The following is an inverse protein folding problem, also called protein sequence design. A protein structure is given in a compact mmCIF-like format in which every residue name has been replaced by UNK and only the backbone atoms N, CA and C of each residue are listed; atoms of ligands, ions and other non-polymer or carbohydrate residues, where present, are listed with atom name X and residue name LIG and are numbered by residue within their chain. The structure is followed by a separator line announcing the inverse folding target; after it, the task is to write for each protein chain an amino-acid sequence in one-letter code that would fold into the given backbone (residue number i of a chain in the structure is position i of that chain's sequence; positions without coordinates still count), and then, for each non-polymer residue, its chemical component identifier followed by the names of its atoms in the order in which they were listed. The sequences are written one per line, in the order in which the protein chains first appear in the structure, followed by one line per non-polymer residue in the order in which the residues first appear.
data_IF_563942499395
#
_entry.id   IF_563942499395
#
_cell.length_a   1.000
_cell.length_b   1.000
_cell.length_c   1.000
_cell.angle_alpha   90.00
_cell.angle_beta   90.00
_cell.angle_gamma   90.00
#
_symmetry.space_group_name_H-M   'P 1'
#
loop_
_entity.id
_entity.type
_entity.pdbx_description
1 polymer ?
#
# COMPACT_ATOMS: atom_id res chain seq x y z
N UNK A 1 40.67 46.26 -36.40
CA UNK A 1 39.57 46.34 -37.23
C UNK A 1 38.31 45.34 -37.74
N UNK A 2 37.69 44.51 -37.59
CA UNK A 2 36.78 44.08 -38.18
C UNK A 2 35.12 44.13 -37.57
N UNK A 3 34.22 44.04 -38.23
CA UNK A 3 32.83 44.97 -37.99
C UNK A 3 31.78 43.81 -37.30
N UNK A 4 30.69 44.64 -36.44
CA UNK A 4 30.19 43.80 -35.50
C UNK A 4 29.17 43.02 -36.57
N UNK A 5 28.80 41.73 -36.65
CA UNK A 5 27.29 41.70 -37.79
C UNK A 5 26.52 41.16 -36.37
N UNK A 6 25.66 41.62 -36.16
CA UNK A 6 24.50 41.25 -34.98
C UNK A 6 23.47 40.83 -36.24
N UNK A 7 23.16 39.67 -35.67
CA UNK A 7 21.92 38.85 -36.00
C UNK A 7 20.75 39.07 -35.16
N UNK A 8 19.74 39.63 -35.65
CA UNK A 8 18.61 39.57 -35.38
C UNK A 8 17.57 38.54 -35.20
N UNK A 9 17.29 37.87 -33.97
CA UNK A 9 16.28 36.95 -34.07
C UNK A 9 15.06 37.34 -33.84
N UNK A 10 14.02 37.46 -34.74
CA UNK A 10 12.87 37.90 -34.23
C UNK A 10 12.35 36.97 -33.30
N UNK A 11 11.76 37.12 -32.30
CA UNK A 11 11.02 36.68 -31.33
C UNK A 11 9.53 36.48 -31.63
N UNK A 12 8.83 35.54 -32.67
CA UNK A 12 7.53 35.48 -32.83
C UNK A 12 6.56 35.06 -31.18
N UNK A 13 6.08 35.60 -30.76
CA UNK A 13 5.33 35.41 -29.61
C UNK A 13 3.87 34.48 -30.18
N UNK A 14 4.10 33.26 -29.63
CA UNK A 14 2.89 32.47 -30.25
C UNK A 14 1.79 32.78 -28.88
N UNK A 15 1.35 33.66 -29.41
CA UNK A 15 -0.16 33.45 -27.54
C UNK A 15 -0.59 31.64 -27.77
N UNK A 16 -0.92 31.85 -26.66
CA UNK A 16 -1.58 30.79 -26.11
C UNK A 16 -3.20 30.76 -26.67
N UNK A 17 -3.47 29.87 -27.25
CA UNK A 17 -5.13 29.85 -28.02
C UNK A 17 -5.91 29.84 -27.08
N UNK A 18 -7.02 30.60 -27.02
CA UNK A 18 -7.91 30.85 -26.56
C UNK A 18 -8.81 28.95 -25.91
N UNK A 19 -8.20 28.56 -24.51
CA UNK A 19 -8.95 27.74 -23.79
C UNK A 19 -10.70 28.00 -24.66
N UNK A 20 -10.85 27.12 -25.77
CA UNK A 20 -12.33 26.66 -25.93
C UNK A 20 -13.04 26.18 -24.35
N UNK A 21 -14.38 26.65 -23.94
CA UNK A 21 -14.58 26.17 -23.17
C UNK A 21 -14.98 24.84 -23.24
N UNK A 22 -14.22 24.01 -22.65
CA UNK A 22 -14.47 22.61 -22.54
C UNK A 22 -15.45 22.51 -21.30
N UNK A 23 -16.15 22.73 -21.41
CA UNK A 23 -17.54 22.03 -20.79
C UNK A 23 -17.11 20.79 -19.70
N UNK A 24 -17.16 20.96 -18.50
CA UNK A 24 -17.33 20.04 -17.92
C UNK A 24 -18.01 18.52 -17.95
N UNK A 25 -17.28 17.39 -18.80
CA UNK A 25 -18.33 15.84 -18.75
C UNK A 25 -19.29 16.23 -17.56
N UNK A 26 -20.56 16.73 -17.80
CA UNK A 26 -21.27 16.61 -16.90
C UNK A 26 -21.53 15.48 -15.97
N UNK A 27 -21.07 15.72 -14.79
CA UNK A 27 -21.15 14.59 -14.06
C UNK A 27 -22.36 13.61 -13.67
N UNK A 28 -21.78 12.39 -14.88
CA UNK A 28 -23.00 11.41 -14.67
C UNK A 28 -22.81 11.29 -13.03
N UNK A 29 -23.64 11.23 -12.40
CA UNK A 29 -24.06 10.74 -10.79
C UNK A 29 -24.00 9.30 -10.70
N UNK A 30 -22.81 8.81 -10.45
CA UNK A 30 -22.39 7.08 -10.55
C UNK A 30 -23.43 6.93 -8.85
N UNK A 31 -24.50 6.18 -9.01
CA UNK A 31 -25.63 5.85 -8.06
C UNK A 31 -24.90 5.21 -7.07
N UNK A 32 -25.08 6.18 -6.05
CA UNK A 32 -24.48 5.56 -4.66
C UNK A 32 -25.02 4.72 -3.68
N UNK A 33 -25.09 3.49 -3.79
CA UNK A 33 -25.63 2.26 -3.16
C UNK A 33 -25.80 2.50 -1.63
N UNK A 34 -26.78 3.18 -0.87
CA UNK A 34 -26.82 3.46 0.21
C UNK A 34 -26.90 1.84 1.09
N UNK A 35 -26.43 1.72 2.00
CA UNK A 35 -26.38 0.70 3.07
C UNK A 35 -26.66 0.82 4.59
N UNK A 36 -27.27 -0.28 4.79
CA UNK A 36 -27.48 -0.05 6.88
C UNK A 36 -26.29 -0.32 7.26
N UNK A 37 -25.52 0.24 8.03
CA UNK A 37 -25.04 -0.60 9.35
C UNK A 37 -25.73 -1.37 10.51
N UNK A 38 -25.69 -2.85 10.42
CA UNK A 38 -26.74 -3.30 11.34
C UNK A 38 -26.28 -2.92 12.71
N UNK A 39 -27.34 -3.19 13.33
CA UNK A 39 -27.23 -2.79 14.62
C UNK A 39 -26.52 -3.39 15.91
N UNK A 40 -26.15 -4.49 15.16
CA UNK A 40 -25.50 -5.62 16.27
C UNK A 40 -23.87 -5.51 16.15
N UNK A 41 -23.59 -4.50 14.79
CA UNK A 41 -22.30 -4.35 14.69
C UNK A 41 -21.77 -2.92 15.50
N UNK A 42 -23.11 -2.02 15.60
CA UNK A 42 -22.78 -0.97 16.23
C UNK A 42 -22.63 -0.81 17.58
N UNK A 43 -23.79 -1.58 18.07
CA UNK A 43 -23.47 -2.18 19.54
C UNK A 43 -21.83 -2.82 20.07
N UNK A 44 -21.46 -3.53 19.17
CA UNK A 44 -19.89 -4.15 19.70
C UNK A 44 -18.95 -3.36 19.07
N UNK A 45 -19.42 -2.18 18.27
CA UNK A 45 -18.23 -1.01 18.23
C UNK A 45 -18.19 -0.38 19.54
N UNK A 46 -19.59 0.06 20.09
CA UNK A 46 -19.68 1.28 21.22
C UNK A 46 -18.87 0.11 22.56
N UNK A 47 -19.62 -1.11 22.78
CA UNK A 47 -18.88 -1.94 23.94
C UNK A 47 -17.73 -2.05 23.89
N UNK A 48 -16.93 -2.11 22.28
CA UNK A 48 -15.06 -2.45 22.22
C UNK A 48 -14.55 -1.89 22.82
N UNK A 49 -15.01 -0.31 23.21
CA UNK A 49 -13.69 0.81 24.11
C UNK A 49 -13.10 1.18 23.27
N UNK A 50 -11.84 2.03 24.01
CA UNK A 50 -10.51 1.88 22.91
C UNK A 50 -10.10 0.93 22.91
N UNK A 51 -9.63 0.75 21.15
CA UNK A 51 -9.09 -0.31 20.75
C UNK A 51 -7.57 0.12 20.59
N UNK A 52 -6.58 -0.56 20.92
CA UNK A 52 -5.32 -0.36 20.57
C UNK A 52 -4.04 -1.46 20.00
N UNK A 53 -3.20 -0.89 19.21
CA UNK A 53 -2.99 -1.70 18.13
C UNK A 53 -1.88 -2.83 18.55
N UNK A 54 -2.05 -4.00 18.57
CA UNK A 54 -1.34 -5.03 19.61
C UNK A 54 0.10 -5.46 18.29
N UNK A 55 1.22 -5.17 18.37
CA UNK A 55 2.50 -5.29 17.62
C UNK A 55 2.52 -7.00 17.40
N UNK A 56 2.66 -7.82 16.53
CA UNK A 56 3.43 -9.14 17.06
C UNK A 56 4.72 -8.67 16.76
N UNK A 57 5.30 -8.24 17.94
CA UNK A 57 6.59 -8.40 18.27
C UNK A 57 7.58 -9.85 17.77
N UNK A 58 7.25 -11.28 17.52
CA UNK A 58 7.75 -12.03 17.32
C UNK A 58 7.98 -12.08 15.96
N UNK A 59 7.26 -12.02 15.06
CA UNK A 59 7.07 -11.97 13.51
C UNK A 59 8.04 -10.56 13.41
N UNK A 60 7.52 -9.61 13.91
CA UNK A 60 8.96 -7.92 13.66
C UNK A 60 10.20 -8.73 14.17
N UNK A 61 10.63 -8.80 14.74
CA UNK A 61 11.78 -9.25 15.27
C UNK A 61 12.63 -10.57 14.56
N UNK A 62 11.88 -11.66 14.38
CA UNK A 62 12.15 -12.47 13.23
C UNK A 62 12.51 -11.99 11.81
N UNK A 63 11.49 -11.16 11.44
CA UNK A 63 11.77 -10.68 10.24
C UNK A 63 13.09 -9.55 10.11
N UNK A 64 13.32 -8.57 11.41
CA UNK A 64 14.42 -7.76 11.40
C UNK A 64 15.68 -9.13 11.78
N UNK A 65 15.72 -9.43 12.34
CA UNK A 65 16.40 -10.84 12.69
C UNK A 65 17.16 -11.69 11.48
N UNK A 66 16.26 -12.34 10.11
CA UNK A 66 15.90 -12.56 9.27
C UNK A 66 16.99 -11.91 8.42
N UNK A 67 16.86 -10.25 8.30
CA UNK A 67 17.71 -9.69 6.97
C UNK A 67 18.79 -9.11 8.04
N UNK A 68 19.26 -9.22 9.45
CA UNK A 68 20.40 -9.31 9.44
C UNK A 68 21.26 -10.52 9.31
N UNK A 69 20.88 -11.84 9.45
CA UNK A 69 21.12 -12.69 8.80
C UNK A 69 21.52 -13.08 7.33
N UNK A 70 20.55 -12.48 6.61
CA UNK A 70 20.80 -12.37 5.52
C UNK A 70 21.73 -11.37 4.53
N UNK A 71 21.64 -10.60 5.21
CA UNK A 71 22.98 -9.30 4.75
C UNK A 71 24.34 -10.30 5.51
N UNK A 72 24.51 -10.74 6.53
CA UNK A 72 25.86 -11.28 7.60
C UNK A 72 26.12 -12.69 6.46
N UNK A 73 24.92 -12.88 5.51
CA UNK A 73 25.42 -14.06 4.69
C UNK A 73 26.23 -13.91 3.46
N UNK A 74 25.68 -12.89 3.13
CA UNK A 74 25.95 -12.10 1.56
C UNK A 74 27.53 -11.35 1.92
N UNK A 75 26.94 -11.10 3.34
CA UNK A 75 28.78 -10.42 3.62
C UNK A 75 30.00 -11.20 3.75
N UNK A 76 29.67 -12.77 4.66
CA UNK A 76 30.36 -13.77 4.06
C UNK A 76 30.30 -14.87 3.28
N UNK A 77 29.77 -15.14 2.14
CA UNK A 77 29.92 -15.70 0.67
C UNK A 77 30.68 -14.80 -0.33
N UNK A 78 29.96 -13.19 0.05
CA UNK A 78 31.31 -12.44 -0.76
C UNK A 78 33.36 -12.14 -0.09
N UNK A 79 33.02 -12.69 0.98
CA UNK A 79 34.90 -12.73 1.84
C UNK A 79 34.92 -14.07 0.83
N UNK A 80 34.12 -14.92 1.31
CA UNK A 80 34.75 -16.49 0.60
C UNK A 80 35.32 -16.34 -1.20
N UNK A 81 34.42 -15.61 -1.14
CA UNK A 81 34.41 -15.21 -3.11
C UNK A 81 35.46 -14.81 -3.03
N UNK A 82 35.85 -13.60 -2.43
CA UNK A 82 37.41 -13.24 -2.73
C UNK A 82 38.84 -14.13 -2.52
N UNK A 83 38.56 -14.84 -0.86
CA UNK A 83 39.66 -15.80 -0.49
C UNK A 83 39.80 -16.89 -1.38
N UNK A 84 38.53 -17.32 -2.61
CA UNK A 84 38.63 -18.41 -3.17
C UNK A 84 39.15 -18.27 -4.52
N UNK A 85 39.12 -17.08 -5.26
CA UNK A 85 39.82 -16.66 -6.49
C UNK A 85 40.89 -16.72 -6.18
N UNK A 86 41.86 -17.78 -6.87
CA UNK A 86 42.74 -17.69 -7.45
C UNK A 86 43.50 -16.68 -8.50
N UNK A 87 42.88 -17.03 -9.38
CA UNK A 87 43.30 -15.94 -10.52
C UNK A 87 43.03 -14.03 -10.62
N UNK A 88 43.61 -13.62 -9.59
CA UNK A 88 44.30 -12.09 -9.72
C UNK A 88 44.63 -11.34 -10.86
N UNK A 89 44.38 -12.38 -12.17
CA UNK A 89 45.17 -11.39 -13.15
C UNK A 89 44.13 -10.71 -14.03
N UNK A 90 42.78 -11.03 -14.21
CA UNK A 90 42.12 -9.90 -13.82
C UNK A 90 41.74 -8.30 -13.20
N UNK A 91 42.57 -8.60 -12.32
CA UNK A 91 41.95 -7.59 -11.15
C UNK A 91 43.62 -6.56 -10.90
N UNK A 92 44.64 -6.66 -12.03
CA UNK A 92 45.41 -5.75 -12.30
C UNK A 92 45.22 -5.20 -13.32
N UNK A 93 45.29 -3.62 -12.76
CA UNK A 93 44.87 -2.79 -13.26
C UNK A 93 43.64 -1.65 -13.06
N UNK A 94 43.22 -2.65 -12.18
CA UNK A 94 41.31 -2.09 -11.94
C UNK A 94 41.33 -2.28 -10.00
N UNK A 95 42.14 -2.80 -9.42
CA UNK A 95 42.38 -2.52 -8.01
C UNK A 95 42.12 -1.76 -6.89
N UNK A 96 41.97 -0.28 -7.43
CA UNK A 96 41.35 0.77 -6.99
C UNK A 96 39.51 0.70 -7.16
N UNK A 97 39.37 0.44 -8.33
CA UNK A 97 37.59 0.16 -8.50
C UNK A 97 37.11 -1.13 -7.76
N UNK A 98 38.18 -2.12 -7.57
CA UNK A 98 37.58 -3.15 -6.62
C UNK A 98 37.91 -2.47 -4.97
N UNK A 99 38.84 -2.13 -4.56
CA UNK A 99 38.90 -1.98 -3.51
C UNK A 99 37.68 -0.52 -3.31
N UNK A 100 37.76 0.24 -4.05
CA UNK A 100 36.23 0.96 -4.01
C UNK A 100 35.07 0.31 -3.75
N UNK A 101 34.50 -0.64 -4.65
CA UNK A 101 33.50 -1.53 -4.80
C UNK A 101 33.29 -1.94 -3.29
N UNK A 102 34.46 -2.92 -2.81
CA UNK A 102 34.84 -3.46 -1.62
C UNK A 102 34.11 -2.68 -0.41
N UNK A 103 34.49 -1.64 -0.12
CA UNK A 103 34.80 -0.80 0.46
C UNK A 103 33.05 -0.19 0.59
N UNK A 104 32.62 0.42 -0.37
CA UNK A 104 31.17 0.74 -0.68
C UNK A 104 30.09 -0.54 0.24
N UNK A 105 30.79 -1.62 -0.42
CA UNK A 105 29.77 -3.03 -0.05
C UNK A 105 29.71 -3.28 1.36
N UNK A 106 31.10 -2.76 2.04
CA UNK A 106 31.42 -3.01 3.33
C UNK A 106 30.69 -1.87 4.36
N UNK A 107 30.37 -1.02 3.45
CA UNK A 107 29.75 0.82 4.17
C UNK A 107 28.33 0.06 4.26
N UNK A 108 27.83 -0.74 2.70
CA UNK A 108 26.37 -0.31 2.93
C UNK A 108 25.90 -1.63 3.72
N UNK A 109 26.44 -2.61 3.48
CA UNK A 109 25.84 -3.68 4.80
C UNK A 109 26.19 -3.55 6.20
N UNK A 110 27.40 -3.17 6.29
CA UNK A 110 27.67 -2.98 7.82
C UNK A 110 26.83 -1.89 8.31
N UNK A 111 26.43 -0.51 7.82
CA UNK A 111 25.87 0.67 7.96
C UNK A 111 24.36 -0.17 8.17
N UNK A 112 24.19 -0.88 6.89
CA UNK A 112 22.39 -1.53 7.16
C UNK A 112 22.39 -2.28 8.15
N UNK A 113 23.42 -3.25 8.80
CA UNK A 113 23.07 -4.21 10.03
C UNK A 113 23.33 -3.37 11.25
N UNK A 114 23.96 -2.50 11.05
CA UNK A 114 23.81 -1.71 12.49
C UNK A 114 23.17 -0.66 12.74
N UNK A 115 22.40 -0.38 11.68
CA UNK A 115 20.50 -0.24 11.44
C UNK A 115 20.20 -0.55 11.40
N UNK A 116 19.23 -1.50 11.48
CA UNK A 116 18.86 -2.84 12.00
C UNK A 116 19.20 -3.08 13.65
N UNK A 117 20.43 -3.41 13.66
CA UNK A 117 20.53 -3.90 15.00
C UNK A 117 20.24 -2.58 16.23
N UNK A 118 19.89 -1.17 15.92
CA UNK A 118 20.03 -0.54 16.38
C UNK A 118 18.43 -0.39 16.99
N UNK A 119 17.23 -0.47 15.70
CA UNK A 119 15.80 -0.96 15.15
C UNK A 119 15.58 -1.99 16.55
N UNK A 120 15.78 -2.96 16.88
CA UNK A 120 15.73 -4.21 17.49
C UNK A 120 15.43 -4.15 18.55
N UNK A 121 15.79 -3.28 19.67
CA UNK A 121 15.44 -2.31 20.86
C UNK A 121 14.16 -1.92 21.03
N UNK A 122 13.82 -1.17 19.77
CA UNK A 122 11.94 -0.46 19.38
C UNK A 122 11.13 -0.84 18.55
N UNK A 123 11.37 -2.41 18.64
CA UNK A 123 10.12 -3.25 18.24
C UNK A 123 9.21 -3.37 19.10
N UNK A 124 8.29 -2.66 18.46
CA UNK A 124 7.07 -2.76 19.50
C UNK A 124 5.97 -1.41 19.78
N UNK A 125 7.40 -0.37 19.86
CA UNK A 125 7.43 1.11 19.79
C UNK A 125 6.28 1.88 18.81
N UNK A 126 5.68 1.06 17.98
CA UNK A 126 4.40 2.13 17.26
C UNK A 126 3.13 1.82 17.85
N UNK A 127 2.35 3.41 17.58
CA UNK A 127 1.42 3.25 18.51
C UNK A 127 0.24 3.37 17.22
N UNK A 128 -0.82 2.70 17.57
CA UNK A 128 -2.00 2.80 16.69
C UNK A 128 -3.18 2.93 17.70
N UNK A 129 -4.15 3.54 18.00
CA UNK A 129 -5.50 3.73 18.82
C UNK A 129 -6.27 4.23 18.16
N UNK A 130 -7.67 3.45 18.59
CA UNK A 130 -8.98 4.26 17.82
C UNK A 130 -10.07 3.87 18.92
N UNK A 131 -10.48 5.64 19.03
CA UNK A 131 -11.83 5.24 19.93
C UNK A 131 -12.90 5.96 19.33
N UNK A 132 -13.59 6.37 20.49
CA UNK A 132 -14.85 6.84 19.69
C UNK A 132 -14.84 8.55 19.48
N UNK A 133 -13.54 9.06 19.71
CA UNK A 133 -13.54 10.72 19.55
C UNK A 133 -12.55 10.48 18.20
N UNK A 134 -11.80 10.05 17.63
CA UNK A 134 -10.68 9.63 16.62
C UNK A 134 -9.81 8.37 16.77
N UNK A 135 -8.52 8.24 15.89
CA UNK A 135 -7.60 7.66 16.05
C UNK A 135 -6.38 8.47 16.12
N UNK A 136 -5.19 7.20 16.60
CA UNK A 136 -4.33 8.57 16.72
C UNK A 136 -3.20 7.16 16.20
N UNK A 137 -2.17 7.38 15.21
CA UNK A 137 -0.99 6.85 15.13
C UNK A 137 0.68 7.28 14.60
N UNK A 138 1.51 6.20 15.00
CA UNK A 138 3.08 6.89 14.29
C UNK A 138 4.03 6.48 15.67
N UNK A 139 4.78 7.47 16.00
CA UNK A 139 5.89 7.55 16.77
C UNK A 139 5.35 8.25 18.06
N UNK A 140 5.24 7.65 19.44
CA UNK A 140 4.91 8.16 20.21
C UNK A 140 5.43 9.54 20.89
N UNK A 141 6.48 9.82 20.65
CA UNK A 141 7.28 10.77 20.28
C UNK A 141 6.62 12.27 19.51
N UNK A 142 5.73 11.61 18.73
CA UNK A 142 5.09 12.54 17.06
C UNK A 142 3.97 12.20 17.19
N UNK A 143 2.68 11.48 17.68
CA UNK A 143 2.16 10.71 17.24
C UNK A 143 0.87 12.11 16.42
N UNK A 144 0.66 10.93 15.64
CA UNK A 144 -0.42 11.60 14.32
C UNK A 144 -1.80 11.57 15.40
N UNK A 145 -2.77 12.33 15.12
CA UNK A 145 -4.21 12.12 15.28
C UNK A 145 -5.28 12.69 14.48
N UNK A 146 -6.08 11.92 14.62
CA UNK A 146 -7.46 12.20 13.47
C UNK A 146 -8.92 12.34 14.73
N UNK A 147 -9.41 13.40 14.53
CA UNK A 147 -10.69 13.19 15.25
C UNK A 147 -11.77 12.93 14.35
N UNK A 148 -12.62 12.20 14.31
CA UNK A 148 -13.77 11.48 13.57
C UNK A 148 -14.46 12.70 13.44
N UNK A 149 -14.78 13.35 14.17
CA UNK A 149 -15.69 14.78 13.82
C UNK A 149 -15.11 15.67 13.00
N UNK A 150 -13.68 15.70 12.37
CA UNK A 150 -12.97 16.22 11.88
C UNK A 150 -12.76 15.60 10.05
N UNK A 151 -13.05 14.50 10.24
CA UNK A 151 -13.62 13.76 8.82
C UNK A 151 -14.48 14.26 8.29
N UNK A 152 -14.25 14.39 6.87
CA UNK A 152 -15.36 15.75 6.25
C UNK A 152 -15.45 14.74 4.50
N UNK A 153 -16.08 14.97 4.00
CA UNK A 153 -16.98 14.21 2.51
C UNK A 153 -15.88 15.33 1.66
N UNK A 154 -14.88 15.14 0.73
CA UNK A 154 -14.37 15.93 -0.64
C UNK A 154 -15.36 16.39 -1.43
N UNK A 155 -14.64 17.72 -1.22
CA UNK A 155 -15.59 18.86 -2.29
C UNK A 155 -15.49 17.70 -4.10
N UNK A 156 -14.52 17.62 -3.85
CA UNK A 156 -14.17 17.22 -5.57
C UNK A 156 -13.89 15.80 -5.34
N UNK A 157 -14.34 14.54 -6.50
CA UNK A 157 -14.20 13.71 -7.16
C UNK A 157 -15.97 12.95 -6.40
N UNK A 158 -15.78 11.12 -7.07
CA UNK A 158 -16.59 9.94 -6.53
C UNK A 158 -16.87 9.57 -5.74
N UNK A 159 -15.83 9.49 -4.77
CA UNK A 159 -15.28 8.91 -3.73
C UNK A 159 -14.61 10.19 -2.26
N UNK A 160 -15.26 10.18 -1.36
CA UNK A 160 -14.87 10.23 -0.19
C UNK A 160 -13.49 9.49 0.67
N UNK A 161 -13.95 8.35 0.57
CA UNK A 161 -12.51 7.05 0.96
C UNK A 161 -12.46 5.89 -0.18
N UNK A 162 -10.77 5.82 -0.64
CA UNK A 162 -10.77 5.14 -1.45
C UNK A 162 -9.67 5.04 -1.17
N UNK A 163 -8.88 3.80 -1.77
CA UNK A 163 -7.51 2.73 -2.44
C UNK A 163 -6.81 3.62 -2.87
N UNK A 164 -5.61 3.84 -2.47
CA UNK A 164 -4.31 4.58 -4.11
C UNK A 164 -3.26 3.42 -3.57
N UNK A 165 -2.98 3.20 -4.55
CA UNK A 165 -1.06 2.97 -4.49
C UNK A 165 -0.36 3.73 -5.07
N UNK A 166 0.79 4.11 -3.68
CA UNK A 166 1.73 5.25 -4.17
C UNK A 166 2.93 5.06 -5.29
N UNK A 167 2.48 6.06 -6.39
CA UNK A 167 3.29 5.72 -7.50
C UNK A 167 4.88 5.38 -7.36
N UNK A 168 5.36 6.24 -6.28
CA UNK A 168 6.79 6.78 -6.23
C UNK A 168 7.54 5.85 -5.13
N UNK A 169 7.22 5.14 -4.12
CA UNK A 169 7.79 4.61 -2.95
C UNK A 169 7.57 3.29 -2.47
N UNK A 170 6.16 2.66 -2.40
CA UNK A 170 6.25 1.20 -2.14
C UNK A 170 4.84 0.67 -2.86
N UNK A 171 4.93 -0.47 -3.29
CA UNK A 171 3.53 -1.18 -3.71
C UNK A 171 2.48 -1.39 -2.30
N UNK A 172 2.33 -0.40 -1.38
CA UNK A 172 1.62 -0.17 -0.38
C UNK A 172 0.27 0.54 -0.85
N UNK A 173 -0.74 -0.41 -0.68
CA UNK A 173 -2.14 0.46 -0.86
C UNK A 173 -2.33 0.77 0.23
N UNK A 174 -2.90 2.28 -0.03
CA UNK A 174 -2.97 3.19 1.34
C UNK A 174 -4.78 3.50 1.25
N UNK A 175 -5.41 3.33 2.34
CA UNK A 175 -6.73 4.17 2.81
C UNK A 175 -6.16 5.30 2.43
N UNK A 176 -7.00 6.15 1.70
CA UNK A 176 -7.37 7.65 1.32
C UNK A 176 -8.09 8.29 2.18
N UNK A 177 -8.52 9.47 2.66
CA UNK A 177 -9.95 9.93 3.07
C UNK A 177 -9.45 11.49 3.88
N UNK A 178 -10.34 12.72 3.56
CA UNK A 178 -10.37 13.87 4.28
C UNK A 178 -10.52 14.32 5.25
N UNK A 179 -9.53 15.27 5.54
CA UNK A 179 -10.15 16.24 6.98
C UNK A 179 -9.94 17.47 7.07
N UNK A 180 -11.18 18.10 7.85
CA UNK A 180 -10.97 19.64 8.05
C UNK A 180 -10.54 19.67 9.31
N UNK A 181 -9.62 20.08 10.13
CA UNK A 181 -8.94 21.08 11.02
C UNK A 181 -9.72 22.32 11.10
N UNK A 182 -10.47 22.64 12.49
CA UNK A 182 -11.53 23.79 12.75
C UNK A 182 -10.84 24.99 11.85
N UNK A 183 -10.99 25.57 10.95
CA UNK A 183 -10.96 26.79 10.08
C UNK A 183 -9.97 26.62 9.38
N UNK A 184 -9.58 25.34 9.00
CA UNK A 184 -8.32 25.06 7.22
C UNK A 184 -8.86 24.39 6.76
N UNK A 185 -7.74 24.30 5.63
CA UNK A 185 -7.89 23.61 3.89
C UNK A 185 -8.60 22.31 4.65
N UNK A 186 -9.30 21.74 3.33
CA UNK A 186 -9.28 20.42 4.08
C UNK A 186 -7.86 19.15 3.40
N UNK A 187 -7.16 19.11 4.59
CA UNK A 187 -6.18 18.23 4.33
C UNK A 187 -6.74 16.48 3.88
N UNK A 188 -5.54 15.85 3.13
CA UNK A 188 -5.73 14.25 2.53
C UNK A 188 -4.97 13.71 3.72
N UNK A 189 -5.87 12.62 4.52
CA UNK A 189 -4.97 11.50 5.30
C UNK A 189 -4.62 10.55 4.06
N UNK A 190 -3.12 10.16 4.59
CA UNK A 190 -2.92 8.41 3.70
C UNK A 190 -2.33 7.85 4.84
N UNK A 191 -3.27 6.55 5.04
CA UNK A 191 -2.82 5.20 6.22
C UNK A 191 -3.16 4.20 5.11
N UNK A 192 -1.46 3.80 5.38
CA UNK A 192 -1.36 2.51 5.59
C UNK A 192 -2.13 1.23 5.19
N UNK A 193 -2.82 0.42 4.50
CA UNK A 193 -3.77 -0.03 4.78
C UNK A 193 -3.32 -1.50 5.31
N UNK A 194 -2.02 -2.10 5.52
CA UNK A 194 -1.31 -2.65 6.25
C UNK A 194 -1.78 -2.41 7.76
N UNK A 195 -1.98 -0.96 7.89
CA UNK A 195 -1.72 -0.26 9.47
C UNK A 195 -0.22 -0.27 9.68
N UNK A 196 0.67 -0.72 8.98
CA UNK A 196 1.89 -0.36 9.13
C UNK A 196 2.44 0.98 9.05
N UNK A 197 3.12 1.73 9.87
CA UNK A 197 3.34 3.02 9.92
C UNK A 197 5.03 2.86 9.78
N UNK A 198 5.64 2.39 10.24
CA UNK A 198 6.69 2.11 10.71
C UNK A 198 7.20 0.37 10.48
N UNK A 199 7.81 0.13 9.53
CA UNK A 199 7.90 -1.96 9.55
C UNK A 199 9.47 -2.55 10.29
N UNK A 200 10.28 -1.37 10.39
CA UNK A 200 11.49 -1.44 11.25
C UNK A 200 11.07 -1.52 12.72
N UNK A 201 10.01 -1.21 13.29
CA UNK A 201 9.48 -1.19 14.33
C UNK A 201 8.18 -1.98 15.06
N UNK A 202 7.54 -2.20 13.57
CA UNK A 202 6.10 -3.08 14.06
C UNK A 202 5.52 -3.78 12.08
N UNK A 203 6.12 -4.45 12.18
CA UNK A 203 5.79 -5.15 10.72
C UNK A 203 4.28 -5.42 10.44
N UNK A 204 3.46 -6.05 11.41
CA UNK A 204 2.40 -5.91 11.47
C UNK A 204 1.64 -5.84 12.65
N UNK A 205 0.38 -5.70 13.23
CA UNK A 205 -0.54 -5.70 14.22
C UNK A 205 -1.41 -6.84 13.83
N UNK A 206 -1.37 -7.86 15.61
CA UNK A 206 -2.12 -8.95 15.27
C UNK A 206 -3.50 -8.57 15.53
N UNK A 207 -4.35 -7.91 15.92
CA UNK A 207 -5.38 -7.86 15.43
C UNK A 207 -5.98 -6.28 14.60
N UNK A 208 -4.97 -6.54 13.60
CA UNK A 208 -5.53 -5.71 12.29
C UNK A 208 -6.69 -5.72 12.10
N UNK A 209 -7.06 -7.14 12.01
CA UNK A 209 -8.62 -7.17 11.23
C UNK A 209 -9.60 -6.37 12.29
N UNK A 210 -9.84 -6.12 13.34
CA UNK A 210 -10.14 -5.37 14.03
C UNK A 210 -10.28 -3.92 14.15
N UNK A 211 -8.66 -3.68 13.67
CA UNK A 211 -8.46 -1.98 13.88
C UNK A 211 -9.11 -1.83 12.16
N UNK A 212 -8.80 -2.49 12.13
CA UNK A 212 -9.79 -2.11 10.08
C UNK A 212 -11.16 -1.90 10.05
N UNK A 213 -11.65 -3.02 10.74
CA UNK A 213 -13.29 -2.85 10.88
C UNK A 213 -13.67 -1.82 11.78
N UNK A 214 -13.18 -1.52 12.76
CA UNK A 214 -13.38 -0.18 13.71
C UNK A 214 -12.90 1.17 13.11
N UNK A 215 -11.67 1.20 12.46
CA UNK A 215 -11.68 2.54 11.62
C UNK A 215 -12.90 2.81 10.21
N UNK A 216 -12.79 1.07 9.79
CA UNK A 216 -14.17 1.41 8.53
C UNK A 216 -15.09 1.82 8.87
N UNK A 217 -16.08 1.22 10.42
CA UNK A 217 -16.76 1.41 10.59
C UNK A 217 -17.05 3.02 11.00
N UNK A 218 -16.30 3.43 11.87
CA UNK A 218 -15.88 5.01 12.63
C UNK A 218 -16.47 5.80 11.07
N UNK A 219 -15.50 5.55 9.86
CA UNK A 219 -15.63 6.46 8.49
C UNK A 219 -17.19 6.55 8.38
N UNK A 220 -17.85 5.12 7.95
CA UNK A 220 -19.23 4.84 7.41
C UNK A 220 -19.95 5.37 8.26
N UNK A 221 -20.27 5.30 9.77
CA UNK A 221 -20.80 6.14 10.65
C UNK A 221 -20.60 7.80 11.00
N UNK A 222 -19.76 8.48 10.25
CA UNK A 222 -19.91 9.99 10.01
C UNK A 222 -21.13 10.72 10.02
N UNK A 223 -21.65 11.19 10.55
CA UNK A 223 -22.91 12.22 10.72
C UNK A 223 -23.07 12.62 9.41
N UNK A 224 -24.22 13.59 8.67
CA UNK A 224 -24.04 13.98 7.54
C UNK A 224 -23.56 15.18 7.26
N UNK A 225 -22.91 15.76 6.46
CA UNK A 225 -22.89 14.56 4.82
C UNK A 225 -22.15 13.38 5.16
N UNK A 226 -23.22 12.03 4.84
CA UNK A 226 -22.66 10.67 4.53
C UNK A 226 -21.08 10.82 3.59
N UNK A 227 -20.18 9.96 4.31
CA UNK A 227 -18.83 9.47 3.45
C UNK A 227 -19.63 8.43 1.97
N UNK A 228 -18.82 9.06 0.85
CA UNK A 228 -18.75 7.91 -0.21
C UNK A 228 -17.49 6.78 0.12
N UNK A 229 -17.49 6.16 -0.19
CA UNK A 229 -16.85 4.78 -0.01
C UNK A 229 -16.56 4.24 -1.61
N UNK A 230 -15.34 4.23 -2.36
CA UNK A 230 -15.08 3.19 -3.12
C UNK A 230 -15.13 1.35 -3.15
N UNK A 231 -15.86 0.99 -3.67
CA UNK A 231 -15.95 -0.57 -3.30
C UNK A 231 -14.42 -1.11 -3.00
N UNK A 232 -13.23 -0.96 -3.73
CA UNK A 232 -12.21 -1.59 -3.43
C UNK A 232 -11.87 -1.39 -1.88
N UNK A 233 -12.07 -0.33 -1.33
CA UNK A 233 -11.63 -0.17 0.06
C UNK A 233 -12.08 -1.76 0.89
N UNK A 234 -13.27 -1.60 0.47
CA UNK A 234 -14.13 -2.88 1.06
C UNK A 234 -12.88 -4.56 0.47
N UNK A 235 -12.74 -4.69 -0.30
CA UNK A 235 -12.47 -5.51 -0.98
C UNK A 235 -10.82 -5.68 -0.57
N UNK A 236 -9.93 -4.20 -0.26
CA UNK A 236 -8.75 -4.65 0.44
C UNK A 236 -8.37 -4.89 1.39
N UNK A 237 -9.42 -4.39 2.62
CA UNK A 237 -9.52 -4.37 4.06
C UNK A 237 -9.92 -5.76 3.73
N UNK A 238 -10.64 -6.74 2.92
CA UNK A 238 -11.40 -7.49 2.96
C UNK A 238 -12.25 -8.21 3.90
N UNK A 239 -13.35 -6.84 3.78
CA UNK A 239 -14.70 -6.76 4.57
C UNK A 239 -15.66 -6.60 3.85
N UNK A 240 -16.91 -7.67 4.31
CA UNK A 240 -18.18 -7.36 3.14
C UNK A 240 -18.99 -6.02 4.21
N UNK A 241 -18.76 -5.41 3.04
CA UNK A 241 -19.62 -3.92 3.16
C UNK A 241 -21.08 -4.00 3.44
N UNK A 242 -22.04 -5.29 3.50
CA UNK A 242 -23.62 -5.94 3.84
C UNK A 242 -23.15 -6.03 5.60
N UNK A 243 -22.77 -6.99 5.50
CA UNK A 243 -22.53 -7.88 6.84
C UNK A 243 -21.46 -7.38 7.66
N UNK A 244 -20.29 -6.70 7.65
CA UNK A 244 -18.93 -6.05 8.38
C UNK A 244 -18.14 -7.41 9.03
N UNK A 245 -18.62 -8.67 8.29
CA UNK A 245 -17.66 -10.02 8.11
C UNK A 245 -16.78 -9.77 7.74
N UNK A 246 -15.54 -10.49 8.11
CA UNK A 246 -14.38 -10.62 7.42
C UNK A 246 -14.58 -11.72 6.05
N UNK A 247 -14.07 -11.34 4.70
CA UNK A 247 -14.57 -11.98 3.68
C UNK A 247 -13.76 -13.20 3.58
N UNK A 248 -14.08 -14.87 3.19
CA UNK A 248 -13.17 -15.66 3.36
C UNK A 248 -12.20 -15.14 1.89
N UNK A 249 -11.09 -14.66 2.66
CA UNK A 249 -9.75 -14.71 2.34
C UNK A 249 -9.37 -14.74 0.39
N UNK A 250 -10.27 -13.25 -0.05
CA UNK A 250 -9.56 -12.63 -1.38
C UNK A 250 -8.30 -12.86 -1.76
N UNK A 251 -6.84 -12.36 -0.77
CA UNK A 251 -5.49 -12.72 -1.19
C UNK A 251 -5.38 -14.44 -1.18
N UNK A 252 -6.12 -15.00 -0.41
CA UNK A 252 -5.20 -16.78 -0.43
C UNK A 252 -5.46 -16.93 -1.64
N UNK A 253 -7.07 -16.81 -2.40
CA UNK A 253 -6.86 -17.12 -3.94
C UNK A 253 -6.35 -16.40 -4.68
N UNK A 254 -5.77 -15.32 -4.30
CA UNK A 254 -5.07 -14.84 -5.41
C UNK A 254 -3.72 -15.04 -5.05
N UNK A 255 -2.95 -15.26 -4.09
CA UNK A 255 -1.66 -16.13 -4.26
C UNK A 255 -2.18 -17.43 -4.83
N UNK A 256 -2.77 -18.50 -4.68
CA UNK A 256 -3.21 -19.79 -5.07
C UNK A 256 -3.34 -19.59 -6.55
N UNK A 257 -3.96 -18.26 -7.16
CA UNK A 257 -3.77 -18.17 -8.63
C UNK A 257 -2.81 -17.82 -9.38
N UNK A 258 -1.72 -17.07 -8.53
CA UNK A 258 -0.28 -16.25 -8.88
C UNK A 258 0.70 -17.85 -8.61
N UNK A 259 1.01 -18.35 -7.64
CA UNK A 259 1.48 -19.91 -7.48
C UNK A 259 0.63 -20.91 -8.50
N UNK A 260 -0.55 -20.90 -9.04
CA UNK A 260 -0.90 -22.16 -10.40
C UNK A 260 -0.27 -21.40 -11.52
N UNK A 261 -0.88 -19.72 -11.49
CA UNK A 261 0.23 -19.34 -12.80
C UNK A 261 1.73 -19.86 -13.27
N UNK A 262 2.64 -19.41 -11.45
CA UNK A 262 3.83 -19.95 -11.93
C UNK A 262 4.05 -21.34 -12.17
N UNK A 263 3.32 -22.28 -12.01
CA UNK A 263 3.70 -23.81 -12.08
C UNK A 263 4.03 -24.15 -13.60
N UNK A 264 3.14 -23.63 -14.42
CA UNK A 264 3.77 -23.54 -15.99
C UNK A 264 5.11 -23.14 -16.40
N UNK A 265 5.04 -22.52 -15.87
CA UNK A 265 6.25 -21.78 -16.11
C UNK A 265 7.66 -22.03 -15.80
N UNK A 266 7.52 -22.63 -14.61
CA UNK A 266 8.25 -23.19 -14.01
C UNK A 266 8.05 -24.74 -14.68
N UNK A 267 7.39 -25.43 -15.58
CA UNK A 267 7.00 -26.72 -16.24
C UNK A 267 8.13 -26.43 -17.32
N UNK A 268 7.74 -25.04 -18.35
CA UNK A 268 8.70 -25.35 -19.03
C UNK A 268 10.25 -24.41 -19.08
N UNK A 269 10.24 -23.62 -18.20
CA UNK A 269 12.25 -23.97 -17.60
C UNK A 269 12.82 -24.68 -16.95
N UNK A 270 12.41 -26.05 -16.82
CA UNK A 270 12.36 -27.28 -16.26
C UNK A 270 12.44 -28.22 -17.12
N UNK A 271 11.35 -28.60 -17.98
CA UNK A 271 11.60 -29.72 -18.83
C UNK A 271 11.87 -29.61 -20.62
N UNK A 272 11.67 -28.08 -21.07
CA UNK A 272 12.60 -27.30 -22.12
C UNK A 272 13.60 -26.89 -22.68
N UNK A 273 14.60 -27.58 -23.84
CA UNK A 273 15.77 -27.41 -23.85
C UNK A 273 15.91 -25.81 -23.94
N UNK A 274 17.11 -25.10 -23.17
CA UNK A 274 17.56 -23.90 -23.61
C UNK A 274 18.06 -23.82 -24.66
N UNK A 275 16.95 -22.95 -25.67
CA UNK A 275 17.66 -22.35 -26.86
C UNK A 275 16.32 -21.73 -27.88
N UNK A 276 15.29 -22.37 -27.87
CA UNK A 276 14.32 -21.79 -29.17
C UNK A 276 13.04 -21.20 -28.55
N UNK A 277 12.57 -20.95 -27.51
CA UNK A 277 11.48 -20.86 -27.02
C UNK A 277 11.33 -19.90 -25.94
N UNK A 278 11.99 -18.46 -26.34
CA UNK A 278 11.15 -17.49 -25.48
C UNK A 278 9.49 -16.91 -25.64
N UNK A 279 9.26 -16.93 -26.73
CA UNK A 279 8.21 -16.68 -26.80
C UNK A 279 7.17 -17.63 -26.79
N UNK A 280 7.23 -18.75 -26.65
CA UNK A 280 6.39 -19.83 -25.92
C UNK A 280 6.29 -19.32 -24.45
N UNK A 281 7.47 -19.67 -24.22
CA UNK A 281 7.87 -18.94 -22.73
C UNK A 281 6.45 -17.35 -22.27
N UNK A 282 6.68 -16.59 -23.00
CA UNK A 282 5.90 -15.48 -22.60
C UNK A 282 4.62 -15.99 -23.05
N UNK A 283 4.24 -16.96 -23.79
CA UNK A 283 2.68 -17.19 -24.45
C UNK A 283 2.36 -17.87 -23.21
N UNK A 284 3.00 -18.93 -22.69
CA UNK A 284 2.25 -19.86 -21.75
C UNK A 284 2.03 -18.68 -20.19
N UNK A 285 2.90 -17.63 -19.91
CA UNK A 285 3.25 -16.83 -19.13
C UNK A 285 1.60 -15.47 -18.98
N UNK A 286 1.90 -15.67 -20.22
CA UNK A 286 0.22 -14.31 -20.59
C UNK A 286 -0.78 -15.33 -20.11
N UNK A 287 -0.64 -16.62 -20.25
CA UNK A 287 -2.29 -17.54 -20.76
C UNK A 287 -2.20 -17.42 -18.95
N UNK A 288 -0.98 -18.20 -18.74
CA UNK A 288 -1.17 -18.31 -16.90
C UNK A 288 -2.26 -16.98 -16.18
N UNK A 289 -1.71 -15.66 -16.45
CA UNK A 289 -2.16 -14.89 -15.80
C UNK A 289 -3.31 -14.13 -16.66
N UNK A 290 -3.96 -14.35 -17.50
CA UNK A 290 -4.70 -13.80 -18.00
C UNK A 290 -6.51 -14.80 -17.17
N UNK A 291 -5.70 -16.14 -17.21
CA UNK A 291 -6.59 -17.88 -16.57
C UNK A 291 -6.92 -17.40 -15.07
N UNK A 292 -5.65 -16.48 -14.42
CA UNK A 292 -5.63 -16.95 -13.07
C UNK A 292 -6.84 -15.61 -12.57
N UNK A 293 -6.24 -14.00 -13.86
CA UNK A 293 -7.03 -12.98 -13.41
C UNK A 293 -8.50 -13.47 -13.81
N UNK A 294 -8.82 -14.09 -14.81
CA UNK A 294 -10.43 -14.20 -15.05
C UNK A 294 -10.81 -15.45 -13.99
N UNK A 295 -10.68 -16.56 -13.42
CA UNK A 295 -11.05 -16.99 -12.58
C UNK A 295 -10.87 -16.38 -10.87
N UNK A 296 -10.16 -15.44 -10.82
CA UNK A 296 -10.20 -14.26 -9.89
C UNK A 296 -11.65 -13.60 -10.06
N UNK A 297 -11.57 -12.85 -10.95
CA UNK A 297 -12.65 -11.84 -11.40
C UNK A 297 -14.28 -12.95 -11.30
N UNK A 298 -14.08 -13.63 -11.55
CA UNK A 298 -15.39 -14.77 -11.87
C UNK A 298 -15.76 -14.92 -10.07
N UNK A 299 -15.02 -15.62 -9.74
CA UNK A 299 -14.84 -15.90 -8.54
C UNK A 299 -15.46 -14.70 -7.08
N UNK A 300 -14.87 -13.46 -7.52
CA UNK A 300 -15.35 -12.31 -6.91
C UNK A 300 -16.43 -11.84 -7.37
N UNK A 301 -16.60 -12.15 -8.28
CA UNK A 301 -18.54 -11.88 -8.89
C UNK A 301 -19.34 -12.92 -8.60
N UNK A 302 -19.32 -13.81 -8.45
CA UNK A 302 -19.86 -14.97 -8.26
C UNK A 302 -20.09 -15.03 -6.33
N UNK A 303 -19.34 -14.90 -5.51
CA UNK A 303 -19.45 -14.69 -4.22
C UNK A 303 -19.92 -13.69 -3.61
N UNK A 304 -19.37 -12.34 -4.03
CA UNK A 304 -19.77 -11.47 -3.70
C UNK A 304 -20.41 -10.31 -4.88
N UNK A 305 -21.62 -10.17 -5.26
CA UNK A 305 -22.48 -9.94 -6.04
C UNK A 305 -23.05 -8.46 -5.52
N UNK A 306 -22.70 -7.74 -6.05
CA UNK A 306 -23.05 -6.13 -6.15
C UNK A 306 -21.52 -5.09 -5.04
N UNK A 307 -20.07 -6.00 -5.04
CA UNK A 307 -19.23 -5.57 -4.73
C UNK A 307 -18.48 -4.25 -5.52
N UNK A 308 -19.18 -3.78 -6.15
CA UNK A 308 -18.81 -2.58 -7.28
C UNK A 308 -19.76 -1.18 -7.48
N UNK A 309 -18.66 -0.21 -7.58
CA UNK A 309 -19.19 1.43 -7.39
C UNK A 309 -19.26 1.91 -5.86
N UNK A 310 -20.30 2.60 -5.70
CA UNK A 310 -19.85 3.71 -4.52
C UNK A 310 -20.88 3.28 -3.36
N UNK A 311 -20.35 3.29 -2.50
CA UNK A 311 -21.34 2.62 -1.04
C UNK A 311 -21.32 3.68 -0.19
N UNK A 312 -22.64 4.07 0.33
CA UNK A 312 -22.67 4.66 1.19
C UNK A 312 -23.42 4.61 2.58
N UNK A 313 -23.32 5.09 3.71
CA UNK A 313 -23.87 4.05 4.97
C UNK A 313 -24.68 4.63 5.74
N UNK A 314 -25.45 3.82 6.35
CA UNK A 314 -27.03 4.66 6.95
C UNK A 314 -26.70 3.70 8.48
N UNK A 315 -26.68 4.85 9.25
CA UNK A 315 -27.42 3.87 10.66
C UNK A 315 -28.80 4.32 10.94
N UNK A 316 -29.33 3.33 11.12
CA UNK A 316 -30.62 3.50 11.73
C UNK A 316 -31.14 4.59 12.73
N UNK A 317 -32.19 4.98 12.52
CA UNK A 317 -32.44 6.01 13.44
C UNK A 317 -32.88 5.49 14.82
N UNK A 318 -32.35 6.13 15.61
CA UNK A 318 -32.36 5.47 17.14
C UNK A 318 -30.85 4.80 17.85
N UNK A 319 -29.63 4.22 17.14
CA UNK A 319 -28.54 3.87 17.69
C UNK A 319 -27.67 4.80 17.99
N UNK A 320 -27.97 6.81 17.84
CA UNK A 320 -27.12 7.18 17.95
C UNK A 320 -27.57 8.94 19.16
N UNK A 321 -28.15 8.27 20.04
CA UNK A 321 -28.64 8.61 21.27
C UNK A 321 -27.58 8.07 22.71
#
# INVERSE_FOLDING_TARGET
MRAVGRKHRKSQRVGPPAARDAAAPASRAVASRVLDVPAQVLEALARSGPLEGVPDLRGTRLFIGGFVAFFALIAAGLVAAVMLEEDWSNARGNEAILLLLGLLLFGALGGGIWYLLRQFPRVGEGMLRIDADGMCWGDPASPQAVRWREVCRAHVGFHDVKTEFVSSEAIVKRLVFQQVTRGGEPREIRLPLALTVDTSRVLRFRNRAVLLRALLLHLATQPRPRLRFDAEVFIDAGIDPQTWAPMPAPRRWMWLSSLAGLLPVLAVIVLWPTGEHIGWMVAATVLALVAGAGAMGWFMHQRYPGLQGVFEFETAAGAAS
#
